data_IF_540433323783
#
_entry.id   IF_540433323783
#
_cell.length_a   1.000
_cell.length_b   1.000
_cell.length_c   1.000
_cell.angle_alpha   90.00
_cell.angle_beta   90.00
_cell.angle_gamma   90.00
#
_symmetry.space_group_name_H-M   'P 1'
#
loop_
_entity.id
_entity.type
_entity.pdbx_description
1 polymer ?
#
# COMPACT_ATOMS: atom_id res chain seq x y z
N UNK A 1 7.96 2.93 -19.24
CA UNK A 1 8.25 1.83 -18.26
C UNK A 1 7.41 1.92 -17.36
N UNK A 2 5.99 1.24 -17.19
CA UNK A 2 5.21 1.08 -16.66
C UNK A 2 5.02 0.45 -15.31
N UNK A 3 5.63 0.67 -13.98
CA UNK A 3 6.03 0.46 -12.84
C UNK A 3 4.75 0.44 -12.17
N UNK A 4 3.62 -0.35 -11.83
CA UNK A 4 2.64 -0.70 -11.24
C UNK A 4 2.95 -1.95 -9.64
N UNK A 5 3.69 -2.31 -9.86
CA UNK A 5 4.18 -3.21 -9.04
C UNK A 5 5.78 -3.45 -8.76
N UNK A 6 6.38 -3.06 -7.62
CA UNK A 6 7.75 -3.74 -7.53
C UNK A 6 7.81 -4.72 -6.83
N UNK A 7 8.37 -5.92 -7.07
CA UNK A 7 9.05 -7.22 -6.51
C UNK A 7 9.73 -7.07 -5.20
N UNK A 8 10.06 -7.08 -4.35
CA UNK A 8 10.97 -6.89 -3.22
C UNK A 8 11.53 -7.88 -2.64
N UNK A 9 12.83 -8.00 -2.55
CA UNK A 9 12.88 -9.31 -1.41
C UNK A 9 13.30 -9.12 -0.01
N UNK A 10 12.85 -9.42 0.62
CA UNK A 10 12.64 -9.13 2.15
C UNK A 10 13.98 -9.40 2.68
N UNK A 11 15.12 -8.45 3.05
CA UNK A 11 15.90 -8.94 4.01
C UNK A 11 15.88 -9.61 4.81
N UNK A 12 16.92 -11.12 4.82
CA UNK A 12 17.18 -11.78 6.33
C UNK A 12 15.69 -12.77 6.97
N UNK A 13 15.06 -13.05 5.48
CA UNK A 13 14.15 -14.02 5.47
C UNK A 13 14.67 -15.76 5.38
N UNK A 14 14.31 -16.43 6.10
CA UNK A 14 15.12 -18.03 5.20
C UNK A 14 13.92 -19.06 5.54
N UNK A 15 12.83 -19.15 4.18
CA UNK A 15 13.73 -19.40 3.35
C UNK A 15 13.12 -17.98 2.49
N UNK A 16 13.91 -17.45 1.51
CA UNK A 16 13.96 -16.17 0.55
C UNK A 16 12.22 -15.70 0.56
N UNK A 17 11.95 -14.79 1.04
CA UNK A 17 10.92 -14.58 0.93
C UNK A 17 10.91 -12.76 -0.03
N UNK A 18 9.39 -12.49 -0.81
CA UNK A 18 9.30 -11.31 -1.47
C UNK A 18 8.19 -11.08 -1.28
N UNK A 19 8.34 -9.02 -1.21
CA UNK A 19 7.01 -8.07 -0.84
C UNK A 19 6.49 -7.73 -2.27
N UNK A 20 5.11 -7.53 -2.61
CA UNK A 20 4.71 -6.85 -3.59
C UNK A 20 4.40 -5.23 -2.83
N UNK A 21 4.94 -4.65 -3.91
CA UNK A 21 4.99 -2.97 -3.26
C UNK A 21 3.90 -2.16 -4.54
N UNK A 22 3.61 -1.25 -4.12
CA UNK A 22 2.72 -0.27 -5.35
C UNK A 22 3.86 0.42 -5.52
N UNK A 23 4.20 0.41 -6.96
CA UNK A 23 5.14 1.06 -7.94
C UNK A 23 4.65 2.76 -8.28
N UNK A 24 5.53 3.61 -8.34
CA UNK A 24 4.96 4.67 -8.96
C UNK A 24 4.14 5.27 -9.99
N UNK A 25 3.86 4.36 -10.78
CA UNK A 25 2.62 4.05 -11.84
C UNK A 25 1.37 4.20 -11.05
N UNK A 26 1.37 3.62 -10.38
CA UNK A 26 0.16 2.76 -9.02
C UNK A 26 -0.21 4.19 -8.06
N UNK A 27 0.62 4.68 -7.46
CA UNK A 27 0.43 5.65 -6.85
C UNK A 27 -0.46 7.13 -7.50
N UNK A 28 0.24 7.45 -8.72
CA UNK A 28 -0.21 8.41 -9.73
C UNK A 28 -1.76 7.99 -10.23
N UNK A 29 -1.62 6.82 -10.68
CA UNK A 29 -3.29 6.31 -11.15
C UNK A 29 -4.44 5.98 -10.04
N UNK A 30 -4.30 5.49 -9.19
CA UNK A 30 -4.83 5.08 -8.00
C UNK A 30 -5.00 5.45 -6.81
N UNK A 31 -5.92 6.26 -6.28
CA UNK A 31 -5.77 6.51 -4.79
C UNK A 31 -5.75 5.26 -3.96
N UNK A 32 -5.34 5.09 -2.72
CA UNK A 32 -6.25 4.28 -1.64
C UNK A 32 -7.33 4.23 -1.04
N UNK A 33 -7.91 5.26 -1.52
CA UNK A 33 -9.28 5.49 -1.78
C UNK A 33 -10.41 4.48 -2.44
N UNK A 34 -9.79 5.47 -3.25
CA UNK A 34 -10.47 3.83 -5.04
C UNK A 34 -10.39 2.55 -4.56
N UNK A 35 -9.37 1.91 -4.23
CA UNK A 35 -8.89 1.17 -3.74
C UNK A 35 -10.07 0.40 -2.82
N UNK A 36 -10.30 0.62 -1.32
CA UNK A 36 -11.04 0.84 -0.95
C UNK A 36 -12.70 0.57 -1.08
N UNK A 37 -13.31 2.01 -1.85
CA UNK A 37 -14.49 2.24 -2.52
C UNK A 37 -14.69 0.38 -3.44
N UNK A 38 -14.35 0.49 -4.52
CA UNK A 38 -13.77 -0.80 -5.34
C UNK A 38 -13.74 -2.15 -4.32
N UNK A 39 -13.41 -2.34 -3.04
CA UNK A 39 -13.28 -3.42 -2.29
C UNK A 39 -14.76 -3.39 -1.55
N UNK A 40 -14.80 -2.37 -0.89
CA UNK A 40 -16.82 -2.24 -0.52
C UNK A 40 -17.63 -2.87 -1.74
N UNK A 41 -17.80 -2.40 -2.79
CA UNK A 41 -18.34 -3.13 -4.08
C UNK A 41 -18.53 -4.46 -4.35
N UNK A 42 -17.01 -4.66 -3.91
CA UNK A 42 -16.78 -6.47 -4.34
C UNK A 42 -17.15 -7.10 -3.54
N UNK A 43 -17.44 -6.69 -2.22
CA UNK A 43 -17.60 -7.58 -0.76
C UNK A 43 -18.97 -7.15 -0.03
N UNK A 44 -19.54 -6.06 -0.96
CA UNK A 44 -21.23 -5.49 -0.20
C UNK A 44 -20.75 -5.08 1.00
N UNK A 45 -19.81 -4.31 1.43
CA UNK A 45 -19.18 -4.15 2.26
C UNK A 45 -19.54 -2.62 2.36
N UNK A 46 -19.81 -1.94 3.61
CA UNK A 46 -19.04 -0.49 3.74
C UNK A 46 -17.79 -0.15 3.95
N UNK A 47 -16.78 0.51 2.71
CA UNK A 47 -15.35 0.49 2.67
C UNK A 47 -15.49 1.08 4.34
N UNK A 48 -16.13 1.86 5.09
CA UNK A 48 -15.45 2.29 6.66
C UNK A 48 -15.48 1.15 7.44
N UNK A 49 -15.90 0.18 7.32
CA UNK A 49 -15.58 -1.11 7.94
C UNK A 49 -14.21 -1.72 8.36
N UNK A 50 -13.39 -0.97 7.12
CA UNK A 50 -12.01 -1.39 7.40
C UNK A 50 -11.09 -0.47 7.74
N UNK A 51 -12.11 -0.03 9.30
CA UNK A 51 -11.36 1.55 9.49
C UNK A 51 -10.19 1.99 9.31
N UNK A 52 -9.18 1.24 9.69
CA UNK A 52 -7.53 1.78 9.38
C UNK A 52 -6.85 1.99 8.03
N UNK A 53 -7.44 1.06 7.72
CA UNK A 53 -7.41 1.47 5.98
C UNK A 53 -8.39 2.68 5.52
N UNK A 54 -9.25 2.97 5.81
CA UNK A 54 -10.60 4.05 5.61
C UNK A 54 -9.43 5.45 6.01
N UNK A 55 -8.98 5.32 6.98
CA UNK A 55 -8.50 6.07 7.81
C UNK A 55 -7.15 6.96 6.84
N UNK A 56 -6.24 5.62 6.92
CA UNK A 56 -4.76 5.70 5.79
C UNK A 56 -5.57 6.04 4.61
N UNK A 57 -6.35 5.89 3.87
CA UNK A 57 -7.18 6.37 2.99
C UNK A 57 -7.29 7.73 2.72
N UNK A 58 -8.18 8.20 3.48
CA UNK A 58 -8.55 9.36 4.32
C UNK A 58 -7.10 10.43 4.19
N UNK A 59 -6.58 10.12 4.92
CA UNK A 59 -4.89 10.88 5.30
C UNK A 59 -3.89 11.37 4.53
N UNK A 60 -3.95 12.29 3.94
CA UNK A 60 -3.46 13.01 3.13
C UNK A 60 -1.82 12.36 3.08
N UNK A 61 -1.18 11.74 1.48
CA UNK A 61 -0.34 12.10 1.72
C UNK A 61 0.87 12.92 2.12
N UNK A 62 1.29 12.89 3.34
CA UNK A 62 1.91 13.54 4.11
C UNK A 62 2.56 12.76 5.18
N UNK A 63 4.02 12.17 5.25
CA UNK A 63 4.69 11.84 6.21
C UNK A 63 4.71 10.35 6.95
N UNK A 64 4.60 9.20 6.09
CA UNK A 64 5.43 8.06 6.88
C UNK A 64 6.05 7.32 5.72
N UNK A 65 7.38 7.87 5.43
CA UNK A 65 8.13 6.89 5.16
C UNK A 65 9.56 7.31 5.14
N UNK A 66 9.91 7.93 6.24
CA UNK A 66 10.82 7.80 7.15
C UNK A 66 11.72 7.48 8.69
N UNK A 67 11.33 6.55 8.32
CA UNK A 67 11.92 5.44 9.54
C UNK A 67 12.03 3.66 8.88
N UNK A 68 12.73 3.28 8.54
CA UNK A 68 14.39 2.92 9.52
C UNK A 68 15.03 2.61 8.38
N UNK A 69 16.55 3.54 8.37
CA UNK A 69 17.47 2.97 7.65
C UNK A 69 18.38 3.07 8.93
N UNK A 70 18.97 1.86 8.96
CA UNK A 70 19.80 1.27 10.22
C UNK A 70 20.90 1.91 10.69
N UNK A 71 20.86 2.46 11.88
CA UNK A 71 22.21 2.41 12.31
C UNK A 71 23.23 1.61 12.03
N UNK A 72 24.25 2.68 11.87
CA UNK A 72 25.65 2.50 12.10
C UNK A 72 26.67 3.72 12.40
#
# INVERSE_FOLDING_TARGET
MCRYLEYVRIPHTEPAEHEFRWGQRADLEVSKSKILEFMGELHEQDPQTWSQQYREAHSTPDSTQASTSSQR
#
